data_IF_726998680313
#
_entry.id   IF_726998680313
#
_cell.length_a   1.000
_cell.length_b   1.000
_cell.length_c   1.000
_cell.angle_alpha   90.00
_cell.angle_beta   90.00
_cell.angle_gamma   90.00
#
_symmetry.space_group_name_H-M   'P 1'
#
loop_
_entity.id
_entity.type
_entity.pdbx_description
1 polymer ?
#
# COMPACT_ATOMS: atom_id res chain seq x y z
N UNK A 1 17.34 6.50 -1.72
CA UNK A 1 15.77 7.14 -1.55
C UNK A 1 14.70 5.61 -1.48
N UNK A 2 14.93 5.10 -0.56
CA UNK A 2 14.48 3.62 0.16
C UNK A 2 13.83 3.21 -1.15
N UNK A 3 14.11 2.38 -2.21
CA UNK A 3 13.15 1.77 -2.82
C UNK A 3 11.95 0.75 -2.04
N UNK A 4 11.13 1.12 -2.47
CA UNK A 4 9.98 0.47 -1.43
C UNK A 4 8.98 -0.55 -2.12
N UNK A 5 8.15 -1.53 -2.30
CA UNK A 5 7.51 -1.80 -3.02
C UNK A 5 5.68 -2.35 -2.35
N UNK A 6 5.11 -2.03 -3.56
CA UNK A 6 3.70 -2.11 -3.11
C UNK A 6 2.74 -3.03 -4.11
N UNK A 7 2.21 -3.85 -2.81
CA UNK A 7 1.26 -4.73 -3.34
C UNK A 7 2.57 -5.82 -4.22
N UNK A 8 3.60 -6.22 -3.44
CA UNK A 8 4.59 -6.99 -3.95
C UNK A 8 4.64 -6.90 -5.47
N UNK A 9 4.23 -5.91 -6.33
CA UNK A 9 4.39 -5.80 -7.68
C UNK A 9 4.68 -4.82 -8.05
N UNK A 10 4.12 -3.12 -7.50
CA UNK A 10 4.74 -2.04 -7.86
C UNK A 10 5.52 -1.80 -7.00
N UNK A 11 7.23 -1.55 -8.10
CA UNK A 11 8.46 -0.90 -6.94
C UNK A 11 7.89 0.92 -7.21
N UNK A 12 8.00 1.58 -6.16
CA UNK A 12 8.06 2.99 -6.35
C UNK A 12 8.77 3.77 -5.44
N UNK A 13 9.59 4.88 -5.89
CA UNK A 13 10.51 5.47 -5.81
C UNK A 13 10.51 6.91 -5.67
N UNK A 14 9.11 7.21 -5.56
CA UNK A 14 8.47 8.58 -5.23
C UNK A 14 7.46 8.68 -4.49
N UNK A 15 7.10 9.27 -3.95
CA UNK A 15 5.60 9.56 -3.09
C UNK A 15 5.43 11.26 -2.97
N UNK A 16 4.37 11.43 -4.06
CA UNK A 16 4.17 12.70 -4.35
C UNK A 16 3.32 13.25 -2.70
N UNK A 17 2.76 14.61 -2.62
CA UNK A 17 2.71 15.28 -1.70
C UNK A 17 1.19 14.65 -1.27
N UNK A 18 1.04 14.00 0.03
CA UNK A 18 0.12 13.94 0.45
C UNK A 18 -1.32 14.60 0.48
N UNK A 19 -2.17 14.52 0.16
CA UNK A 19 -4.20 14.92 -0.16
C UNK A 19 -4.21 14.59 1.10
N UNK A 20 -5.61 15.34 1.49
CA UNK A 20 -6.88 14.44 2.23
C UNK A 20 -7.41 13.30 1.95
N UNK A 21 -7.32 13.00 0.61
CA UNK A 21 -8.02 11.36 0.47
C UNK A 21 -6.84 10.55 0.24
N UNK A 22 -5.69 10.88 0.70
CA UNK A 22 -4.26 9.67 0.50
C UNK A 22 -2.99 9.93 -0.29
N UNK A 23 -2.70 8.93 -0.55
CA UNK A 23 -1.29 9.28 -1.27
C UNK A 23 -1.32 8.79 -2.92
N UNK A 24 -0.46 9.57 -3.72
CA UNK A 24 -0.18 9.09 -5.26
C UNK A 24 1.34 8.68 -4.80
N UNK A 25 1.82 7.36 -5.87
CA UNK A 25 3.20 7.05 -5.63
C UNK A 25 3.19 7.22 -7.35
N UNK A 26 4.48 7.43 -7.52
CA UNK A 26 5.24 7.08 -8.96
C UNK A 26 5.93 5.64 -8.84
N UNK A 27 5.34 4.71 -9.62
CA UNK A 27 5.69 3.47 -9.86
C UNK A 27 6.26 2.94 -11.08
N UNK A 28 6.68 1.95 -11.27
CA UNK A 28 7.18 0.51 -11.99
C UNK A 28 6.27 -0.50 -11.75
N UNK A 29 5.69 -1.23 -12.72
CA UNK A 29 5.53 -2.61 -12.78
C UNK A 29 6.44 -3.73 -12.89
N UNK A 30 7.02 -4.42 -11.96
CA UNK A 30 7.97 -5.40 -12.03
C UNK A 30 7.61 -6.14 -12.85
N UNK A 31 6.93 -6.67 -13.29
CA UNK A 31 6.48 -7.32 -14.54
C UNK A 31 6.36 -6.65 -15.85
N UNK A 32 5.90 -5.85 -15.98
CA UNK A 32 5.83 -5.34 -17.66
C UNK A 32 6.79 -4.26 -17.72
N UNK A 33 7.72 -3.85 -16.64
CA UNK A 33 8.29 -2.39 -16.67
C UNK A 33 7.98 -1.64 -17.04
N UNK A 34 6.60 -1.20 -16.64
CA UNK A 34 5.57 -0.34 -17.47
C UNK A 34 6.08 1.06 -16.21
N UNK A 35 5.58 1.93 -16.38
CA UNK A 35 5.63 3.69 -15.65
C UNK A 35 4.10 3.58 -15.33
N UNK A 36 3.79 3.20 -13.74
CA UNK A 36 2.40 3.20 -13.47
C UNK A 36 2.19 4.56 -12.18
N UNK A 37 0.79 4.70 -12.32
CA UNK A 37 0.90 5.98 -11.39
C UNK A 37 -0.04 4.86 -10.16
N UNK A 38 0.13 4.92 -8.74
CA UNK A 38 -0.46 4.09 -8.15
C UNK A 38 -1.28 5.10 -6.83
N UNK A 39 -2.78 4.96 -7.17
CA UNK A 39 -3.59 5.69 -5.96
C UNK A 39 -4.02 4.94 -4.40
N UNK A 40 -3.30 5.33 -3.77
CA UNK A 40 -3.51 4.90 -2.12
C UNK A 40 -4.42 5.02 -0.85
N UNK A 41 -5.42 5.00 -1.19
CA UNK A 41 -6.64 5.72 -0.38
C UNK A 41 -5.51 6.18 0.87
N UNK A 42 -6.30 7.03 1.98
CA UNK A 42 -5.72 7.42 3.25
C UNK A 42 -6.85 5.92 4.06
N UNK A 43 -5.38 6.03 5.21
CA UNK A 43 -6.38 4.51 6.10
C UNK A 43 -7.54 4.86 6.53
N UNK A 44 -8.00 5.94 6.80
CA UNK A 44 -9.95 7.25 6.96
C UNK A 44 -10.83 6.77 6.26
N UNK A 45 -10.01 7.13 4.79
CA UNK A 45 -11.31 6.33 3.77
C UNK A 45 -11.05 4.66 2.73
N UNK A 46 -10.30 4.29 3.45
CA UNK A 46 -10.38 2.80 3.53
C UNK A 46 -11.73 2.03 4.15
N UNK A 47 -12.76 1.23 2.93
CA UNK A 47 -13.81 0.63 3.73
C UNK A 47 -13.89 0.42 4.54
N UNK A 48 -14.95 0.03 5.90
CA UNK A 48 -14.61 -0.25 7.48
C UNK A 48 -14.56 -1.76 7.65
N UNK A 49 -14.51 -2.24 6.24
CA UNK A 49 -14.11 -3.88 5.96
C UNK A 49 -12.69 -4.15 6.08
N UNK A 50 -11.85 -2.78 5.50
CA UNK A 50 -10.40 -3.11 5.61
C UNK A 50 -9.73 -2.69 6.63
N UNK A 51 -10.08 -2.07 7.63
CA UNK A 51 -9.79 -1.58 8.79
C UNK A 51 -10.17 -3.36 9.76
N UNK A 52 -11.04 -3.59 9.80
CA UNK A 52 -11.39 -4.82 10.27
C UNK A 52 -10.42 -5.92 10.29
N UNK A 53 -10.44 -6.18 8.72
CA UNK A 53 -9.65 -7.19 7.89
C UNK A 53 -7.94 -6.85 8.50
N UNK A 54 -7.47 -5.74 8.70
CA UNK A 54 -5.84 -5.30 8.89
C UNK A 54 -5.88 -5.80 10.48
N UNK A 55 -7.03 -5.72 11.34
CA UNK A 55 -7.00 -6.09 12.67
C UNK A 55 -6.86 -7.80 12.84
N UNK A 56 -7.67 -8.15 11.94
CA UNK A 56 -7.90 -9.95 11.72
C UNK A 56 -6.33 -10.75 11.56
N UNK A 57 -6.08 -9.54 10.11
CA UNK A 57 -4.62 -9.89 9.61
C UNK A 57 -3.57 -10.32 10.75
N UNK A 58 -3.63 -8.71 11.62
CA UNK A 58 -2.24 -8.65 12.67
C UNK A 58 -2.84 -9.76 14.16
N UNK A 59 -4.43 -9.99 14.14
CA UNK A 59 -4.51 -11.43 15.34
C UNK A 59 -4.18 -12.40 14.92
N UNK A 60 -4.04 -12.73 13.58
CA UNK A 60 -4.12 -14.00 13.11
C UNK A 60 -2.36 -14.32 12.98
N UNK A 61 -1.72 -13.24 12.67
CA UNK A 61 -0.24 -13.52 12.64
C UNK A 61 0.31 -13.64 13.67
N UNK A 62 -0.09 -12.68 14.99
CA UNK A 62 0.65 -13.19 16.09
C UNK A 62 -0.11 -14.02 16.96
N UNK A 63 -1.33 -14.51 16.57
CA UNK A 63 -1.88 -16.38 16.68
C UNK A 63 -0.57 -17.54 16.27
N UNK A 64 -0.14 -17.16 15.08
CA UNK A 64 0.77 -18.60 14.43
C UNK A 64 2.01 -18.07 14.69
N UNK A 65 2.26 -17.30 15.95
CA UNK A 65 4.09 -16.89 16.06
C UNK A 65 4.08 -17.37 17.47
N UNK A 66 3.15 -17.77 17.75
CA UNK A 66 3.12 -18.60 19.66
C UNK A 66 2.72 -19.94 19.42
#
# INVERSE_FOLDING_TARGET
>A
MAESVFDQRYRYDYIYPRGRSGETLRAIDIETENKVVVKRPAPNDAPPIRAGQEVSIKNERQALRR
#
